data_IF_380551505601
#
_entry.id   IF_380551505601
#
_cell.length_a   1.000
_cell.length_b   1.000
_cell.length_c   1.000
_cell.angle_alpha   90.00
_cell.angle_beta   90.00
_cell.angle_gamma   90.00
#
_symmetry.space_group_name_H-M   'P 1'
#
loop_
_entity.id
_entity.type
_entity.pdbx_description
1 polymer ?
#
# COMPACT_ATOMS: atom_id res chain seq x y z
N UNK A 1 -38.97 33.41 -56.57
CA UNK A 1 -39.34 32.39 -55.58
C UNK A 1 -38.39 31.44 -55.62
N UNK A 2 -38.20 30.97 -57.14
CA UNK A 2 -37.06 29.64 -57.18
C UNK A 2 -35.56 30.24 -56.77
N UNK A 3 -35.11 31.01 -56.83
CA UNK A 3 -33.64 31.03 -55.98
C UNK A 3 -33.96 30.95 -54.27
N UNK A 4 -34.65 31.44 -53.77
CA UNK A 4 -34.66 31.20 -51.77
C UNK A 4 -34.95 29.94 -52.28
N UNK A 5 -35.15 29.02 -52.31
CA UNK A 5 -35.42 27.89 -52.64
C UNK A 5 -34.09 26.85 -52.94
N UNK A 6 -33.44 27.47 -53.90
CA UNK A 6 -32.46 27.11 -54.11
C UNK A 6 -31.27 27.47 -52.88
N UNK A 7 -31.27 28.26 -52.57
CA UNK A 7 -30.62 29.01 -51.61
C UNK A 7 -30.65 28.51 -50.16
N UNK A 8 -31.72 27.79 -49.68
CA UNK A 8 -32.29 27.47 -48.48
C UNK A 8 -31.43 25.70 -48.51
N UNK A 9 -31.60 25.21 -49.92
CA UNK A 9 -30.94 23.96 -49.81
C UNK A 9 -29.76 23.50 -50.23
N UNK A 10 -29.07 24.26 -50.55
CA UNK A 10 -27.32 24.49 -50.55
C UNK A 10 -26.81 24.87 -49.20
N UNK A 11 -28.17 26.33 -48.48
CA UNK A 11 -27.99 26.25 -46.83
C UNK A 11 -27.94 25.01 -46.04
N UNK A 12 -28.98 24.12 -46.16
CA UNK A 12 -28.74 23.10 -45.40
C UNK A 12 -27.43 22.03 -46.07
N UNK A 13 -26.65 21.94 -47.12
CA UNK A 13 -26.11 21.38 -47.65
C UNK A 13 -25.08 21.44 -46.58
N UNK A 14 -24.52 22.82 -46.62
CA UNK A 14 -23.44 23.55 -46.06
C UNK A 14 -23.63 23.24 -44.55
N UNK A 15 -24.97 23.32 -44.02
CA UNK A 15 -24.94 23.06 -42.85
C UNK A 15 -24.42 21.47 -41.99
N UNK A 16 -24.68 20.26 -43.28
CA UNK A 16 -24.54 19.20 -42.88
C UNK A 16 -23.21 18.66 -43.26
N UNK A 17 -22.08 19.32 -43.45
CA UNK A 17 -20.67 18.94 -43.35
C UNK A 17 -20.11 19.53 -42.20
N UNK A 18 -19.93 18.20 -41.82
CA UNK A 18 -19.33 18.14 -40.46
C UNK A 18 -18.01 17.82 -40.68
N UNK A 19 -16.50 18.90 -41.33
CA UNK A 19 -15.67 18.41 -41.19
C UNK A 19 -14.80 17.84 -39.88
N UNK A 20 -13.94 17.08 -39.44
CA UNK A 20 -13.60 16.37 -38.51
C UNK A 20 -12.09 16.64 -39.07
N UNK A 21 -11.33 17.65 -38.79
CA UNK A 21 -9.55 17.88 -38.80
C UNK A 21 -8.88 16.62 -38.32
N UNK A 22 -8.58 15.74 -38.56
CA UNK A 22 -8.11 14.69 -38.06
C UNK A 22 -5.91 15.18 -38.41
N UNK A 23 -5.90 16.11 -38.59
CA UNK A 23 -4.72 16.72 -39.05
C UNK A 23 -5.32 18.36 -38.36
N UNK A 24 -4.02 18.51 -37.12
CA UNK A 24 -3.72 19.85 -36.72
C UNK A 24 -2.48 20.78 -36.69
N UNK A 25 -2.46 21.75 -36.77
CA UNK A 25 -1.15 23.05 -37.14
C UNK A 25 -0.56 22.94 -35.78
N UNK A 26 0.37 22.71 -35.88
CA UNK A 26 1.78 22.79 -34.36
C UNK A 26 1.93 24.08 -34.41
N UNK A 27 1.87 24.62 -33.05
CA UNK A 27 2.48 26.03 -32.88
C UNK A 27 3.67 26.10 -33.37
N UNK A 28 4.53 25.54 -34.29
CA UNK A 28 5.68 25.45 -35.26
C UNK A 28 5.54 25.64 -36.87
N UNK A 29 4.04 25.77 -36.92
CA UNK A 29 3.37 26.04 -38.25
C UNK A 29 3.37 24.88 -39.11
N UNK A 30 3.76 23.25 -38.54
CA UNK A 30 3.55 22.13 -38.94
C UNK A 30 2.20 21.57 -39.23
N UNK A 31 1.95 21.01 -40.27
CA UNK A 31 0.55 20.00 -40.15
C UNK A 31 1.01 18.60 -39.78
N UNK A 32 0.48 18.09 -38.42
CA UNK A 32 0.81 16.90 -38.17
C UNK A 32 -0.89 16.18 -37.48
N UNK A 33 -0.55 14.27 -37.93
CA UNK A 33 -2.20 14.22 -37.46
C UNK A 33 -2.25 13.75 -36.08
N UNK A 34 -3.22 14.03 -35.50
CA UNK A 34 -3.44 14.13 -34.15
C UNK A 34 -3.86 12.65 -33.75
N UNK A 35 -2.86 12.41 -32.30
CA UNK A 35 -2.37 11.45 -31.43
C UNK A 35 -3.64 10.78 -31.24
N UNK A 36 -4.98 11.32 -31.06
CA UNK A 36 -6.05 10.69 -30.41
C UNK A 36 -6.98 10.32 -31.36
N UNK A 37 -6.52 10.18 -33.54
CA UNK A 37 -7.50 9.98 -34.17
C UNK A 37 -7.05 8.39 -34.38
N UNK A 38 -8.38 7.82 -35.27
CA UNK A 38 -8.03 6.41 -35.38
C UNK A 38 -7.27 6.24 -36.72
N UNK A 39 -6.81 7.49 -37.78
CA UNK A 39 -6.12 7.81 -38.78
C UNK A 39 -4.61 7.88 -38.12
N UNK A 40 -4.17 7.99 -36.84
CA UNK A 40 -2.90 8.37 -36.38
C UNK A 40 -2.49 6.67 -37.02
N UNK A 41 -0.95 7.38 -37.90
CA UNK A 41 0.07 6.46 -38.27
C UNK A 41 0.97 6.48 -37.50
N UNK A 42 1.74 6.06 -37.03
CA UNK A 42 3.18 5.84 -35.77
C UNK A 42 4.26 6.38 -37.03
N UNK A 43 4.26 5.46 -38.21
CA UNK A 43 5.14 5.53 -39.30
C UNK A 43 4.48 6.41 -40.40
N UNK A 44 4.44 7.12 -41.09
CA UNK A 44 3.79 8.05 -42.18
C UNK A 44 4.43 7.44 -43.60
N UNK A 45 5.46 7.05 -43.19
CA UNK A 45 6.38 6.78 -44.43
C UNK A 45 5.90 5.35 -45.18
N UNK A 46 5.21 4.39 -44.33
CA UNK A 46 4.83 2.67 -44.44
C UNK A 46 3.80 2.86 -45.09
N UNK A 47 3.83 2.70 -46.47
CA UNK A 47 2.35 2.23 -47.44
C UNK A 47 1.32 1.40 -47.07
N UNK A 48 2.25 0.60 -46.93
CA UNK A 48 1.18 -0.82 -46.54
C UNK A 48 0.38 -0.40 -45.30
N UNK A 49 0.88 0.16 -44.38
CA UNK A 49 -0.24 0.74 -43.14
C UNK A 49 -0.94 1.67 -43.61
N UNK A 50 -0.50 2.40 -44.62
CA UNK A 50 -1.75 3.80 -45.22
C UNK A 50 -2.97 3.16 -45.89
N UNK A 51 -2.50 1.86 -47.00
CA UNK A 51 -3.46 1.08 -47.45
C UNK A 51 -4.49 0.07 -46.87
N UNK A 52 -4.24 -0.12 -45.45
CA UNK A 52 -5.24 -0.49 -44.31
C UNK A 52 -5.56 -0.31 -43.52
N UNK A 53 -5.56 1.53 -43.47
CA UNK A 53 -6.39 2.03 -42.62
C UNK A 53 -7.91 2.15 -42.26
N UNK A 54 -8.16 1.76 -43.44
CA UNK A 54 -9.64 1.76 -43.78
C UNK A 54 -9.97 0.35 -42.95
N UNK A 55 -9.50 -0.87 -43.16
CA UNK A 55 -9.88 -2.07 -42.23
C UNK A 55 -9.33 -1.76 -40.95
N UNK A 56 -8.12 -0.73 -40.47
CA UNK A 56 -8.50 -0.66 -39.16
C UNK A 56 -9.19 -0.09 -38.15
N UNK A 57 -9.68 1.39 -39.06
CA UNK A 57 -11.37 1.83 -38.89
C UNK A 57 -12.23 0.94 -38.55
N UNK A 58 -12.68 0.05 -39.31
CA UNK A 58 -13.44 -0.76 -39.20
C UNK A 58 -13.37 -1.39 -37.84
N UNK A 59 -12.06 -2.12 -37.74
CA UNK A 59 -11.86 -3.13 -36.68
C UNK A 59 -12.29 -2.21 -35.55
N UNK A 60 -11.60 -1.22 -35.38
CA UNK A 60 -11.58 -0.22 -34.21
C UNK A 60 -12.91 0.63 -33.99
N UNK A 61 -14.04 -0.02 -34.93
CA UNK A 61 -15.80 0.31 -34.68
C UNK A 61 -16.18 -1.12 -34.11
N UNK A 62 -15.68 -2.11 -35.20
CA UNK A 62 -16.82 -3.31 -33.89
C UNK A 62 -16.02 -3.71 -33.01
N UNK A 63 -14.54 -3.34 -32.43
CA UNK A 63 -13.89 -3.85 -30.80
C UNK A 63 -14.91 -2.61 -30.10
N UNK A 64 -15.39 -1.56 -30.37
CA UNK A 64 -15.80 -0.48 -29.89
C UNK A 64 -17.10 -0.73 -29.36
N UNK A 65 -18.12 -1.55 -30.49
CA UNK A 65 -19.28 -1.87 -30.24
C UNK A 65 -19.54 -3.22 -29.32
N UNK A 66 -18.51 -3.59 -29.61
CA UNK A 66 -18.03 -5.49 -28.51
C UNK A 66 -17.89 -4.80 -27.21
N UNK A 67 -17.31 -4.13 -27.41
CA UNK A 67 -17.09 -3.40 -25.68
C UNK A 67 -18.06 -2.52 -25.35
N UNK A 68 -18.41 -1.45 -25.36
CA UNK A 68 -20.09 -1.26 -25.15
C UNK A 68 -21.46 -2.69 -25.05
N UNK A 69 -21.12 -3.59 -25.56
CA UNK A 69 -21.94 -4.53 -25.13
C UNK A 69 -21.49 -5.26 -24.02
N UNK A 70 -20.47 -5.51 -24.18
CA UNK A 70 -19.92 -5.90 -22.76
C UNK A 70 -19.92 -5.14 -21.58
N UNK A 71 -19.63 -3.52 -21.81
CA UNK A 71 -19.59 -2.58 -20.74
C UNK A 71 -21.53 -2.74 -19.99
N UNK A 72 -22.11 -3.03 -21.00
CA UNK A 72 -23.64 -3.19 -20.78
C UNK A 72 -23.69 -4.34 -19.59
N UNK A 73 -23.52 -5.41 -20.12
CA UNK A 73 -23.84 -6.65 -19.64
C UNK A 73 -22.54 -6.50 -17.99
N UNK A 74 -21.56 -5.95 -17.77
CA UNK A 74 -20.93 -5.54 -16.68
C UNK A 74 -21.67 -4.94 -15.81
N UNK A 75 -22.46 -3.60 -15.79
CA UNK A 75 -23.06 -2.86 -15.82
C UNK A 75 -24.23 -3.20 -15.36
N UNK A 76 -24.96 -4.14 -15.75
CA UNK A 76 -26.26 -4.95 -15.48
C UNK A 76 -25.65 -6.25 -14.24
N UNK A 77 -24.41 -6.53 -14.04
CA UNK A 77 -23.94 -7.37 -13.02
C UNK A 77 -23.65 -6.44 -11.77
N UNK A 78 -23.51 -5.65 -12.44
CA UNK A 78 -22.44 -4.51 -11.00
C UNK A 78 -23.97 -3.61 -10.30
N UNK A 79 -25.13 -3.52 -11.13
CA UNK A 79 -26.22 -3.55 -10.35
C UNK A 79 -26.80 -4.53 -9.37
N UNK A 80 -26.58 -5.73 -10.00
CA UNK A 80 -27.03 -6.67 -9.07
C UNK A 80 -26.01 -6.96 -8.00
N UNK A 81 -25.07 -6.70 -8.40
CA UNK A 81 -23.74 -6.21 -7.26
C UNK A 81 -24.22 -5.85 -6.13
N UNK A 82 -24.40 -4.21 -6.25
CA UNK A 82 -25.19 -2.64 -6.17
C UNK A 82 -26.00 -3.48 -4.73
N UNK A 83 -26.51 -4.30 -4.71
CA UNK A 83 -27.71 -4.83 -3.47
C UNK A 83 -26.71 -5.53 -2.64
N UNK A 84 -24.98 -5.67 -2.57
CA UNK A 84 -24.00 -6.01 -1.68
C UNK A 84 -24.16 -4.83 -0.75
N UNK A 85 -24.54 -4.06 -0.50
CA UNK A 85 -24.30 -2.72 0.46
C UNK A 85 -25.47 -3.63 1.38
N UNK A 86 -26.30 -4.09 1.08
CA UNK A 86 -27.05 -5.00 2.11
C UNK A 86 -26.63 -5.92 2.64
N UNK A 87 -25.82 -6.61 1.52
CA UNK A 87 -24.86 -7.89 2.41
C UNK A 87 -23.68 -7.36 3.41
N UNK A 88 -23.11 -6.31 3.49
CA UNK A 88 -22.32 -5.77 4.53
C UNK A 88 -23.10 -5.40 5.20
N UNK A 89 -24.69 -4.89 5.36
CA UNK A 89 -24.85 -4.08 6.39
C UNK A 89 -25.98 -5.65 7.27
N UNK A 90 -26.26 -6.67 6.53
CA UNK A 90 -26.68 -8.23 6.67
C UNK A 90 -25.54 -8.77 7.60
N UNK A 91 -24.22 -8.89 7.25
CA UNK A 91 -23.11 -9.84 7.73
C UNK A 91 -22.88 -8.88 8.61
N UNK A 92 -23.01 -6.95 8.98
CA UNK A 92 -22.92 -6.79 10.41
C UNK A 92 -23.84 -7.18 11.32
N UNK A 93 -24.87 -7.21 11.23
CA UNK A 93 -25.97 -7.51 11.57
C UNK A 93 -26.27 -9.11 12.16
N UNK A 94 -25.55 -10.14 11.18
CA UNK A 94 -25.93 -11.32 11.65
C UNK A 94 -24.50 -11.87 12.47
N UNK A 95 -23.72 -11.55 11.82
CA UNK A 95 -22.09 -11.83 12.55
C UNK A 95 -21.95 -11.71 14.00
N UNK A 96 -21.82 -12.59 14.75
CA UNK A 96 -21.38 -12.16 16.70
C UNK A 96 -19.86 -11.61 16.89
N UNK A 97 -19.30 -11.77 15.92
CA UNK A 97 -17.78 -10.94 16.05
C UNK A 97 -17.92 -9.22 15.58
N UNK A 98 -18.14 -9.44 14.81
CA UNK A 98 -18.93 -8.08 14.10
C UNK A 98 -20.28 -7.14 14.96
N UNK A 99 -20.68 -7.67 15.61
CA UNK A 99 -21.97 -6.96 16.95
C UNK A 99 -21.07 -6.48 18.23
N UNK A 100 -19.86 -7.51 18.12
CA UNK A 100 -19.51 -6.91 19.77
C UNK A 100 -18.07 -5.82 19.07
N UNK A 101 -17.79 -5.95 17.84
CA UNK A 101 -16.73 -4.95 17.48
C UNK A 101 -17.51 -3.66 17.36
N UNK A 102 -18.84 -3.79 16.72
CA UNK A 102 -19.66 -2.54 16.36
C UNK A 102 -18.91 -1.34 15.81
N UNK A 103 -17.98 -1.34 14.91
CA UNK A 103 -17.55 -0.82 14.12
C UNK A 103 -17.30 -1.18 12.90
N UNK A 104 -17.10 0.05 11.63
CA UNK A 104 -17.29 -0.52 10.44
C UNK A 104 -15.69 -0.39 9.96
N UNK A 105 -15.70 -1.34 8.88
CA UNK A 105 -14.65 -1.76 8.49
C UNK A 105 -13.93 0.02 8.13
N UNK A 106 -14.30 1.00 7.19
CA UNK A 106 -14.20 2.15 6.98
C UNK A 106 -13.73 2.68 7.72
N UNK A 107 -13.97 2.79 8.83
CA UNK A 107 -13.83 3.26 10.09
C UNK A 107 -12.61 2.50 10.91
N UNK A 108 -12.40 1.38 10.63
CA UNK A 108 -11.18 0.46 11.29
C UNK A 108 -10.12 1.07 11.10
N UNK A 109 -9.19 1.56 11.46
CA UNK A 109 -7.87 2.04 10.84
C UNK A 109 -6.88 1.08 10.91
N UNK A 110 -6.69 0.26 9.74
CA UNK A 110 -6.00 -1.03 9.33
C UNK A 110 -4.27 -0.67 9.28
N UNK A 111 -4.05 0.83 9.60
CA UNK A 111 -2.86 0.98 9.96
C UNK A 111 -2.44 0.76 10.88
N UNK A 112 -3.33 0.97 12.43
CA UNK A 112 -2.65 0.93 13.28
C UNK A 112 -1.52 -0.23 13.89
N UNK A 113 -0.75 -0.31 14.18
CA UNK A 113 0.21 -1.32 14.26
C UNK A 113 0.17 -2.09 15.36
N UNK A 114 -0.55 -3.17 14.37
CA UNK A 114 -0.34 -4.30 15.65
C UNK A 114 0.12 -4.36 16.48
N UNK A 115 0.59 -4.52 17.45
CA UNK A 115 1.91 -5.09 18.18
C UNK A 115 1.34 -6.58 18.83
N UNK A 116 2.34 -7.27 18.32
CA UNK A 116 2.79 -8.74 18.47
C UNK A 116 4.04 -8.42 20.09
N UNK A 117 3.81 -9.26 20.60
CA UNK A 117 5.13 -9.58 22.23
C UNK A 117 5.56 -11.14 21.45
N UNK A 118 4.89 -11.49 20.93
CA UNK A 118 5.14 -12.89 20.51
C UNK A 118 5.26 -13.93 21.27
N UNK A 119 4.69 -13.34 22.64
CA UNK A 119 4.58 -14.30 24.06
C UNK A 119 4.15 -15.70 23.69
N UNK A 120 3.09 -15.73 23.16
CA UNK A 120 1.78 -17.02 22.57
C UNK A 120 2.80 -18.03 21.47
N UNK A 121 3.79 -17.61 20.86
CA UNK A 121 4.01 -18.42 19.92
C UNK A 121 4.93 -19.72 20.49
N UNK A 122 4.66 -20.78 20.08
CA UNK A 122 5.38 -22.39 20.52
C UNK A 122 6.89 -22.05 20.86
N UNK A 123 7.10 -22.55 21.69
CA UNK A 123 8.80 -22.59 22.09
C UNK A 123 8.83 -21.30 23.15
N UNK A 124 7.94 -20.23 22.77
CA UNK A 124 8.45 -19.42 24.05
C UNK A 124 7.52 -19.39 25.39
N UNK A 125 8.83 -19.14 26.54
CA UNK A 125 8.19 -19.12 28.15
C UNK A 125 8.83 -17.90 28.41
N UNK A 126 8.25 -16.83 28.40
CA UNK A 126 8.32 -15.80 29.47
C UNK A 126 8.89 -15.42 30.57
N UNK A 127 8.59 -16.38 31.43
CA UNK A 127 9.03 -16.42 32.84
C UNK A 127 10.19 -17.06 32.77
N UNK A 128 11.16 -17.87 31.55
CA UNK A 128 12.36 -18.56 31.82
C UNK A 128 13.12 -17.89 30.48
N UNK A 129 12.75 -16.77 30.07
CA UNK A 129 13.74 -15.75 28.63
C UNK A 129 14.06 -14.82 29.91
N UNK A 130 13.28 -13.58 30.64
CA UNK A 130 13.06 -13.01 31.71
C UNK A 130 12.97 -13.10 32.70
N UNK A 131 14.32 -12.56 33.29
CA UNK A 131 14.48 -12.18 34.73
C UNK A 131 13.40 -12.18 35.44
N UNK A 132 13.14 -12.67 36.76
CA UNK A 132 11.99 -12.11 37.72
C UNK A 132 12.67 -10.79 38.05
N UNK A 133 12.06 -9.65 38.53
CA UNK A 133 12.51 -8.54 39.17
C UNK A 133 13.41 -8.56 40.23
N UNK A 134 13.01 -9.44 41.36
CA UNK A 134 13.77 -9.55 42.77
C UNK A 134 15.64 -10.42 42.15
N UNK A 135 15.43 -10.86 41.17
CA UNK A 135 16.69 -11.59 40.74
C UNK A 135 17.56 -10.80 40.05
N UNK A 136 16.77 -9.50 39.63
CA UNK A 136 18.31 -8.47 38.86
C UNK A 136 19.03 -7.58 39.50
N UNK A 137 20.49 -7.88 39.35
CA UNK A 137 21.27 -6.71 39.97
C UNK A 137 20.97 -4.91 39.97
N UNK A 138 21.08 -4.65 41.31
CA UNK A 138 20.21 -3.44 41.51
C UNK A 138 21.11 -2.15 40.23
N UNK A 139 22.79 -2.95 40.09
CA UNK A 139 23.26 -1.72 39.21
C UNK A 139 23.25 -2.28 37.52
N UNK A 140 21.94 -2.54 37.32
CA UNK A 140 21.55 -2.88 35.46
C UNK A 140 20.42 -1.54 35.62
N UNK A 141 20.88 -0.80 34.45
CA UNK A 141 20.56 0.17 33.17
C UNK A 141 19.03 -0.18 33.75
N UNK A 142 17.94 0.95 33.45
CA UNK A 142 16.65 0.81 33.50
C UNK A 142 16.16 1.10 32.20
N UNK A 143 17.27 0.86 31.29
CA UNK A 143 16.38 0.81 29.75
C UNK A 143 17.69 -0.17 28.88
N UNK A 144 17.08 -1.06 28.11
CA UNK A 144 17.72 -2.17 27.30
C UNK A 144 18.29 -1.30 26.25
N UNK A 145 19.61 -0.81 26.16
CA UNK A 145 20.38 -0.62 25.56
C UNK A 145 20.84 -1.75 23.91
N UNK A 146 20.38 -1.92 23.08
CA UNK A 146 20.81 -3.44 22.15
C UNK A 146 22.00 -3.35 21.70
N UNK A 147 22.49 -1.81 21.15
CA UNK A 147 23.32 -1.99 20.71
C UNK A 147 25.16 -2.49 21.94
N UNK A 148 24.42 -2.36 23.14
CA UNK A 148 25.57 -2.74 23.96
C UNK A 148 26.04 -4.22 24.30
N UNK A 149 24.85 -4.73 23.84
CA UNK A 149 24.89 -6.51 23.83
C UNK A 149 25.50 -7.17 22.88
N UNK A 150 25.25 -6.27 21.27
CA UNK A 150 25.31 -7.29 20.26
C UNK A 150 25.52 -5.48 19.27
N UNK A 151 26.34 -5.89 18.83
CA UNK A 151 26.58 -4.67 18.04
C UNK A 151 27.23 -5.59 16.44
N UNK A 152 26.30 -5.53 15.25
CA UNK A 152 26.61 -5.91 14.27
C UNK A 152 26.63 -5.14 12.87
N UNK A 153 27.93 -4.43 12.38
CA UNK A 153 28.51 -3.84 11.54
C UNK A 153 27.77 -4.11 10.08
N UNK A 154 27.47 -5.54 9.73
CA UNK A 154 26.67 -5.73 8.70
C UNK A 154 25.87 -6.88 8.63
N UNK A 155 24.36 -7.04 8.08
CA UNK A 155 23.82 -8.39 8.53
C UNK A 155 22.87 -8.64 7.53
N UNK A 156 23.05 -9.32 6.05
CA UNK A 156 21.87 -9.80 5.22
C UNK A 156 20.11 -9.81 5.88
N UNK A 157 20.27 -10.21 7.06
CA UNK A 157 18.44 -10.38 7.99
C UNK A 157 18.64 -8.98 8.34
N UNK A 158 19.24 -7.95 8.71
CA UNK A 158 18.73 -6.91 8.87
C UNK A 158 18.35 -6.00 7.82
N UNK A 159 17.99 -6.53 6.36
CA UNK A 159 17.23 -5.56 4.88
C UNK A 159 18.35 -4.93 4.56
N UNK A 160 19.43 -4.52 4.72
CA UNK A 160 20.58 -3.39 3.91
C UNK A 160 20.56 -2.40 2.88
N UNK A 161 19.69 -3.31 1.69
CA UNK A 161 19.30 -3.20 0.54
C UNK A 161 17.92 -2.06 0.62
N UNK A 162 17.27 -2.17 1.51
CA UNK A 162 16.72 -1.27 2.07
C UNK A 162 16.58 0.00 2.23
N UNK A 163 17.01 0.97 1.81
CA UNK A 163 17.78 2.57 2.06
C UNK A 163 17.26 3.00 3.46
N UNK A 164 15.69 2.95 3.31
CA UNK A 164 15.16 3.83 4.28
C UNK A 164 15.32 2.56 6.09
N UNK A 165 15.83 1.54 5.80
CA UNK A 165 16.50 0.64 7.05
C UNK A 165 17.91 1.42 7.22
N UNK A 166 18.82 1.43 6.50
CA UNK A 166 19.98 1.69 6.12
C UNK A 166 20.77 3.07 6.73
N UNK A 167 19.75 3.76 7.08
CA UNK A 167 20.59 5.49 7.27
C UNK A 167 19.55 6.08 8.98
N UNK A 168 20.28 6.17 9.57
CA UNK A 168 20.09 7.00 10.89
C UNK A 168 18.87 7.37 10.81
N UNK A 169 17.66 7.51 11.60
CA UNK A 169 16.38 8.21 11.49
C UNK A 169 16.50 9.58 12.46
N UNK A 170 16.13 10.47 11.78
CA UNK A 170 15.63 11.65 12.49
C UNK A 170 14.05 11.51 12.85
N UNK A 171 13.48 10.38 13.79
CA UNK A 171 11.68 10.37 14.20
C UNK A 171 11.53 11.50 14.90
N UNK A 172 10.92 12.40 14.07
CA UNK A 172 10.05 13.11 14.94
C UNK A 172 8.62 12.51 15.72
N UNK A 173 8.64 12.30 16.95
CA UNK A 173 7.91 11.42 17.90
C UNK A 173 6.28 11.56 17.78
N UNK A 174 6.30 10.71 16.68
CA UNK A 174 4.77 10.46 16.43
C UNK A 174 4.11 9.06 16.26
N UNK A 175 4.24 8.65 17.23
CA UNK A 175 3.51 7.40 18.18
C UNK A 175 2.24 8.02 18.86
N UNK A 176 1.10 8.62 18.50
CA UNK A 176 -0.36 9.06 19.06
C UNK A 176 -1.08 7.53 19.11
N UNK A 177 -0.26 6.38 20.04
CA UNK A 177 -0.83 5.36 20.20
C UNK A 177 -1.53 5.58 20.97
N UNK A 178 -3.09 5.70 20.72
CA UNK A 178 -4.39 5.71 21.63
C UNK A 178 -4.52 3.86 22.44
N UNK A 179 -3.71 3.06 22.24
CA UNK A 179 -3.65 1.79 22.77
C UNK A 179 -2.69 1.97 24.09
N UNK A 180 -3.35 1.90 25.35
CA UNK A 180 -2.50 1.91 26.70
C UNK A 180 -1.23 0.79 26.28
N UNK A 181 -0.11 0.88 25.87
CA UNK A 181 1.45 0.11 25.38
C UNK A 181 1.69 -0.32 26.60
N UNK A 182 1.50 0.00 27.64
CA UNK A 182 2.22 -0.08 28.83
C UNK A 182 1.47 -1.56 29.50
N UNK A 183 0.36 -1.04 29.20
CA UNK A 183 -0.67 -2.81 29.76
C UNK A 183 -0.24 -3.84 28.62
N UNK A 184 0.31 -3.36 27.33
CA UNK A 184 1.12 -4.57 26.69
C UNK A 184 2.38 -5.52 27.00
N UNK A 185 3.32 -4.30 27.25
CA UNK A 185 4.35 -5.31 27.64
C UNK A 185 4.48 -5.21 29.05
N UNK A 186 4.01 -6.02 30.27
CA UNK A 186 4.66 -7.13 31.03
C UNK A 186 5.48 -6.45 31.31
N UNK A 187 6.86 -6.09 30.92
CA UNK A 187 7.99 -6.45 31.32
C UNK A 187 9.05 -5.28 31.41
N UNK A 188 9.55 -5.18 32.71
CA UNK A 188 10.47 -3.43 32.48
C UNK A 188 11.55 -3.93 31.69
N UNK A 189 12.18 -2.43 31.37
CA UNK A 189 13.30 -2.34 30.82
C UNK A 189 14.59 -3.03 31.08
N UNK A 190 15.02 -3.13 32.98
CA UNK A 190 15.49 -3.85 33.72
C UNK A 190 15.55 -5.02 32.99
N UNK A 191 14.70 -5.33 33.36
CA UNK A 191 14.58 -6.89 33.45
C UNK A 191 14.75 -6.89 31.66
N UNK A 192 14.94 -6.26 31.10
CA UNK A 192 15.12 -6.89 29.25
C UNK A 192 16.44 -6.69 29.61
N UNK A 193 17.59 -5.68 30.03
CA UNK A 193 18.95 -5.51 29.83
C UNK A 193 19.25 -6.59 30.95
N UNK A 194 18.43 -6.92 31.70
CA UNK A 194 19.50 -8.41 32.47
C UNK A 194 19.53 -10.01 31.51
N UNK A 195 18.22 -10.16 31.34
CA UNK A 195 18.19 -11.15 30.57
C UNK A 195 18.98 -10.92 29.19
N UNK A 196 18.89 -9.33 28.73
CA UNK A 196 20.21 -9.72 27.68
C UNK A 196 21.47 -9.86 28.03
N UNK A 197 21.87 -9.46 29.36
CA UNK A 197 23.30 -10.01 29.46
C UNK A 197 23.51 -11.39 29.51
N UNK A 198 22.53 -11.98 29.90
CA UNK A 198 22.88 -13.64 30.21
C UNK A 198 22.26 -14.60 28.42
N UNK A 199 21.78 -13.79 27.91
CA UNK A 199 21.35 -14.33 26.01
C UNK A 199 21.23 -13.05 25.33
N UNK A 200 22.42 -12.68 24.61
CA UNK A 200 22.58 -11.71 23.99
C UNK A 200 22.45 -12.00 22.18
N UNK A 201 21.99 -13.59 21.89
CA UNK A 201 21.51 -13.63 20.79
C UNK A 201 19.44 -14.37 21.12
N UNK A 202 18.94 -14.08 21.54
CA UNK A 202 17.97 -14.38 21.97
C UNK A 202 17.00 -12.89 21.10
N UNK A 203 16.53 -13.51 19.93
CA UNK A 203 15.55 -12.91 19.04
C UNK A 203 14.24 -12.27 19.91
N UNK A 204 13.89 -12.90 21.05
CA UNK A 204 12.50 -12.75 21.86
C UNK A 204 12.99 -11.18 22.68
N UNK A 205 14.11 -11.53 23.56
CA UNK A 205 14.39 -10.58 24.06
C UNK A 205 15.13 -9.19 23.37
N UNK A 206 15.42 -9.21 22.12
CA UNK A 206 15.56 -7.85 21.31
C UNK A 206 14.32 -7.24 20.68
N UNK A 207 13.34 -8.22 20.71
CA UNK A 207 11.90 -8.06 20.29
C UNK A 207 11.21 -6.83 21.02
N UNK A 208 11.37 -7.87 22.46
CA UNK A 208 10.35 -7.19 23.48
C UNK A 208 11.41 -5.73 23.84
N UNK A 209 12.60 -5.28 23.80
CA UNK A 209 13.24 -4.26 24.14
C UNK A 209 12.65 -3.62 22.75
N UNK A 210 12.76 -4.02 21.27
CA UNK A 210 12.20 -3.19 20.58
C UNK A 210 11.09 -2.19 20.74
N UNK A 211 10.05 -2.95 21.57
CA UNK A 211 8.67 -2.66 21.72
C UNK A 211 8.72 -1.99 22.81
N UNK A 212 9.69 -2.10 23.93
CA UNK A 212 9.38 -1.29 24.76
C UNK A 212 10.04 0.51 24.65
N UNK A 213 11.58 0.58 23.67
CA UNK A 213 11.48 1.82 23.12
C UNK A 213 10.52 2.65 22.10
N UNK A 214 9.89 1.65 21.58
CA UNK A 214 8.52 2.42 21.14
C UNK A 214 7.45 2.85 21.66
N UNK A 215 7.53 2.47 23.54
CA UNK A 215 6.71 2.69 24.18
C UNK A 215 7.43 4.03 24.65
N UNK A 216 8.38 4.18 24.86
CA UNK A 216 9.21 5.48 25.55
C UNK A 216 9.55 6.44 24.43
N UNK A 217 9.04 5.97 22.99
CA UNK A 217 8.94 7.12 22.16
C UNK A 217 10.58 7.43 21.37
N UNK A 218 11.44 6.13 21.83
CA UNK A 218 13.00 6.62 21.02
C UNK A 218 13.06 5.28 19.65
N UNK A 219 12.36 5.86 18.51
CA UNK A 219 12.42 4.95 17.51
C UNK A 219 13.86 4.94 17.08
N UNK A 220 14.42 5.27 17.08
CA UNK A 220 15.93 5.10 16.62
C UNK A 220 16.58 3.56 17.48
N UNK A 221 16.42 3.69 18.61
CA UNK A 221 16.55 2.62 19.54
C UNK A 221 15.70 1.15 19.51
N UNK A 222 14.62 1.64 19.23
CA UNK A 222 13.66 0.93 18.90
C UNK A 222 13.95 -0.31 17.49
N UNK A 223 13.96 0.23 16.57
CA UNK A 223 14.56 0.05 15.07
C UNK A 223 16.00 -0.45 15.25
N UNK A 224 17.20 -0.45 16.27
CA UNK A 224 18.50 -0.98 16.09
C UNK A 224 17.75 -2.03 16.93
N UNK A 225 17.13 -2.08 17.58
CA UNK A 225 16.59 -3.53 18.69
C UNK A 225 15.81 -4.46 18.06
N UNK A 226 14.54 -3.98 16.82
CA UNK A 226 14.38 -4.58 15.62
C UNK A 226 15.38 -6.14 14.80
N UNK A 227 16.19 -4.82 14.65
CA UNK A 227 17.33 -5.29 13.66
C UNK A 227 17.78 -6.61 14.13
N UNK A 228 18.47 -5.93 15.59
CA UNK A 228 19.38 -7.59 16.07
C UNK A 228 18.29 -8.68 16.18
N UNK A 229 17.04 -8.02 16.62
CA UNK A 229 16.04 -9.78 16.23
C UNK A 229 15.69 -10.23 15.32
N UNK A 230 15.55 -9.86 14.50
CA UNK A 230 15.16 -9.89 12.71
C UNK A 230 16.89 -10.80 12.76
N UNK A 231 18.02 -10.60 12.94
CA UNK A 231 19.15 -11.06 12.29
C UNK A 231 19.12 -12.64 13.54
N UNK A 232 18.63 -12.75 14.80
CA UNK A 232 18.69 -13.22 15.73
C UNK A 232 17.67 -14.63 15.35
N UNK A 233 16.27 -14.20 14.44
CA UNK A 233 15.46 -15.01 14.51
C UNK A 233 15.69 -16.37 14.03
N UNK A 234 15.15 -17.24 14.24
CA UNK A 234 15.78 -18.41 13.25
C UNK A 234 15.00 -18.53 11.63
N UNK A 235 15.83 -19.44 11.41
CA UNK A 235 15.77 -19.27 9.79
C UNK A 235 15.02 -20.66 9.91
N UNK A 236 13.93 -21.15 9.46
CA UNK A 236 13.00 -22.59 9.31
C UNK A 236 13.53 -22.79 7.48
#
# INVERSE_FOLDING_TARGET
>A
MRSWRIFAVLFKIFLGISASTHWVVTENGRIQSQLDSAFYLRQPFDLISLLEQEKRLERIESLYAEMLKRNAVIESQWTGLESFSVLKDRVLKSDLDCRNIGLRLSEVDLYVNIFDDASEREGINVDELVPKESDVPEETPNSPDCSQFSSLNFSMHMFPHIQVLSQPWNFTKFIDVSVDLNSLISVTGRQLAAGLRQNNTSWFLYNLAALHWQVEGDLQKAVQCAKLAMHYVPVH
#
